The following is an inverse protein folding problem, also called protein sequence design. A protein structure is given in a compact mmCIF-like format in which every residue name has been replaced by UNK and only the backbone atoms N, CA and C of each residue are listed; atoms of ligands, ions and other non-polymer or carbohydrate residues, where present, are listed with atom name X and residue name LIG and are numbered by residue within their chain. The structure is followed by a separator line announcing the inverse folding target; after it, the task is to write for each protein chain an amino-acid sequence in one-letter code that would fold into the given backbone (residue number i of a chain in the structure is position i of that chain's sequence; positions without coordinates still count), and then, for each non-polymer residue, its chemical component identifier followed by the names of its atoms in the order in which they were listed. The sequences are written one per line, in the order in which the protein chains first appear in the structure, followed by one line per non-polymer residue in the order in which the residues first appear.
data_IF_049572253372
#
_entry.id   IF_049572253372
#
_cell.length_a   1.000
_cell.length_b   1.000
_cell.length_c   1.000
_cell.angle_alpha   90.00
_cell.angle_beta   90.00
_cell.angle_gamma   90.00
#
_symmetry.space_group_name_H-M   'P 1'
#
loop_
_entity.id
_entity.type
_entity.pdbx_description
1 polymer ?
#
# COMPACT_ATOMS: atom_id res chain seq x y z
N UNK A 1 9.41 -20.69 9.14
CA UNK A 1 8.50 -19.49 8.23
C UNK A 1 7.75 -18.86 9.67
N UNK A 2 8.59 -17.00 9.72
CA UNK A 2 8.16 -16.32 10.78
C UNK A 2 6.64 -16.01 10.20
N UNK A 3 5.57 -15.90 11.15
CA UNK A 3 4.65 -15.08 10.61
C UNK A 3 4.78 -13.73 10.60
N UNK A 4 4.69 -12.94 9.17
CA UNK A 4 5.06 -11.79 8.72
C UNK A 4 3.61 -10.81 9.21
N UNK A 5 3.31 -10.73 10.74
CA UNK A 5 1.86 -10.37 11.55
C UNK A 5 1.82 -9.07 10.93
N UNK A 6 1.12 -8.88 10.08
CA UNK A 6 -0.08 -7.84 9.74
C UNK A 6 0.26 -6.80 10.53
N UNK A 7 1.17 -5.45 10.49
CA UNK A 7 1.00 -4.81 11.84
C UNK A 7 0.26 -3.70 11.85
N UNK A 8 -0.92 -3.47 10.96
CA UNK A 8 -1.98 -2.83 11.36
C UNK A 8 -3.02 -4.05 11.97
N UNK A 9 -3.76 -2.53 12.74
CA UNK A 9 -4.81 -3.24 13.47
C UNK A 9 -5.98 -3.67 13.00
N UNK A 10 -6.86 -4.70 13.50
CA UNK A 10 -7.84 -5.61 12.19
C UNK A 10 -8.94 -4.58 12.12
N UNK A 11 -9.05 -3.73 12.51
CA UNK A 11 -10.43 -2.65 12.02
C UNK A 11 -9.78 -1.83 10.57
N UNK A 12 -8.76 -2.02 10.38
CA UNK A 12 -7.89 -1.23 9.14
C UNK A 12 -7.14 -2.05 8.05
N UNK A 13 -7.67 -3.35 8.72
CA UNK A 13 -7.45 -4.71 7.22
C UNK A 13 -8.89 -4.90 6.34
N UNK A 14 -8.98 -2.92 5.83
CA UNK A 14 -10.04 -3.52 4.76
C UNK A 14 -9.82 -3.86 3.28
N UNK A 15 -8.16 -3.19 3.14
CA UNK A 15 -7.37 -3.17 2.37
C UNK A 15 -6.44 -4.30 2.30
N UNK A 16 -6.45 -4.93 1.25
CA UNK A 16 -5.09 -5.91 1.23
C UNK A 16 -4.02 -5.59 1.56
N UNK A 17 -2.65 -6.21 2.52
CA UNK A 17 -1.75 -5.54 2.68
C UNK A 17 -0.76 -5.85 1.30
N UNK A 18 -0.87 -6.49 0.10
CA UNK A 18 -0.54 -6.18 -1.05
C UNK A 18 -0.80 -5.27 -2.10
N UNK A 19 -2.24 -5.22 -2.10
CA UNK A 19 -2.71 -4.08 -2.52
C UNK A 19 -2.13 -2.35 -2.32
N UNK A 20 -2.48 -2.13 -1.29
CA UNK A 20 -1.49 -0.90 -0.52
C UNK A 20 -0.22 -1.03 -0.95
N UNK A 21 0.94 -2.24 -1.11
CA UNK A 21 2.12 -1.99 -0.94
C UNK A 21 2.65 -1.57 -2.62
N UNK A 22 1.77 -2.60 -3.72
CA UNK A 22 1.56 -2.28 -4.97
C UNK A 22 1.33 -1.18 -5.57
N UNK A 23 0.31 -0.51 -5.13
CA UNK A 23 -0.29 1.04 -5.39
C UNK A 23 0.81 1.84 -4.64
N UNK A 24 1.08 1.75 -4.06
CA UNK A 24 2.30 2.95 -3.75
C UNK A 24 3.96 2.96 -4.12
N UNK A 25 4.01 1.80 -4.59
CA UNK A 25 4.97 1.24 -5.51
C UNK A 25 4.67 1.77 -6.80
N UNK A 26 3.70 1.90 -7.58
CA UNK A 26 3.64 2.39 -8.59
C UNK A 26 2.81 3.70 -8.65
N UNK A 27 2.58 4.57 -7.83
CA UNK A 27 2.55 5.43 -8.14
C UNK A 27 3.28 6.08 -7.56
N UNK A 28 4.62 5.54 -6.58
CA UNK A 28 6.11 6.53 -6.66
C UNK A 28 6.52 6.43 -7.75
N UNK A 29 6.68 5.70 -8.44
CA UNK A 29 7.60 4.82 -9.86
C UNK A 29 6.86 6.28 -10.98
N UNK A 30 5.67 6.48 -10.74
CA UNK A 30 4.91 7.66 -11.75
C UNK A 30 5.14 9.45 -10.95
N UNK A 31 5.96 9.40 -9.60
CA UNK A 31 6.45 10.93 -9.26
C UNK A 31 5.71 11.03 -8.48
N UNK A 32 4.61 10.46 -7.38
CA UNK A 32 4.04 10.66 -6.20
C UNK A 32 4.95 10.78 -5.05
N UNK A 33 4.89 12.33 -4.46
CA UNK A 33 5.81 12.04 -3.63
C UNK A 33 4.78 12.35 -2.20
N UNK A 34 3.71 12.11 -1.81
CA UNK A 34 2.57 12.51 -0.95
C UNK A 34 1.54 11.50 -0.76
N UNK A 35 1.39 11.34 0.15
CA UNK A 35 -0.31 10.25 0.25
C UNK A 35 -1.36 10.72 -0.95
N UNK A 36 -1.48 11.85 -0.65
CA UNK A 36 -2.43 12.68 -1.21
C UNK A 36 -2.37 12.28 -2.78
N UNK A 37 -0.99 12.70 -3.31
CA UNK A 37 -0.99 12.09 -4.45
C UNK A 37 -0.96 10.34 -5.33
N UNK A 38 -0.46 10.08 -4.45
CA UNK A 38 -0.75 8.07 -4.31
C UNK A 38 -2.35 7.91 -4.53
N UNK A 39 -3.36 8.59 -3.64
CA UNK A 39 -4.44 8.69 -3.65
C UNK A 39 -5.17 9.29 -5.14
N UNK A 40 -4.80 10.23 -5.70
CA UNK A 40 -5.20 10.76 -6.99
C UNK A 40 -4.65 10.02 -7.96
N UNK A 41 -3.27 9.67 -8.17
CA UNK A 41 -2.79 8.12 -8.79
C UNK A 41 -3.93 7.54 -8.96
N UNK A 42 -4.01 6.83 -7.78
CA UNK A 42 -4.83 5.47 -8.15
C UNK A 42 -6.04 5.29 -8.14
N UNK A 43 -7.02 6.22 -8.05
CA UNK A 43 -8.10 6.76 -8.67
C UNK A 43 -8.33 7.18 -10.02
N UNK A 44 -7.13 7.98 -10.19
CA UNK A 44 -7.19 7.92 -12.08
C UNK A 44 -6.80 6.52 -12.68
N UNK A 45 -5.99 5.51 -12.14
CA UNK A 45 -5.33 4.33 -13.07
C UNK A 45 -6.26 3.58 -12.07
N UNK A 46 -7.27 3.56 -11.42
CA UNK A 46 -8.01 2.06 -11.29
C UNK A 46 -8.41 0.87 -11.78
N UNK A 47 -8.76 1.76 -13.55
CA UNK A 47 -9.09 0.26 -14.32
C UNK A 47 -8.14 -0.15 -14.87
N UNK A 48 -6.99 0.30 -14.62
CA UNK A 48 -5.82 -0.76 -14.97
C UNK A 48 -5.42 -1.18 -13.63
N UNK A 49 -4.99 -0.82 -12.40
CA UNK A 49 -4.87 -1.41 -11.16
C UNK A 49 -5.83 -2.47 -10.72
N UNK A 50 -6.99 -2.54 -11.45
CA UNK A 50 -7.76 -3.75 -11.01
C UNK A 50 -7.45 -4.53 -12.22
N UNK A 51 -6.83 -4.77 -13.12
CA UNK A 51 -6.17 -6.23 -13.51
C UNK A 51 -5.32 -7.04 -13.18
N UNK A 52 -4.25 -6.63 -12.29
CA UNK A 52 -3.68 -7.39 -11.24
C UNK A 52 -3.74 -6.62 -10.12
N UNK A 53 -5.04 -6.21 -9.40
CA UNK A 53 -5.01 -6.36 -7.73
C UNK A 53 -6.66 -6.64 -7.14
N UNK A 54 -6.54 -6.85 -6.41
CA UNK A 54 -8.30 -7.35 -6.49
C UNK A 54 -9.34 -5.92 -5.42
N UNK A 55 -8.25 -5.06 -4.91
CA UNK A 55 -9.24 -3.97 -4.91
C UNK A 55 -10.52 -4.07 -3.99
N UNK A 56 -10.59 -5.54 -2.98
CA UNK A 56 -11.94 -6.14 -2.66
C UNK A 56 -12.92 -4.65 -2.41
N UNK A 57 -11.85 -3.75 -1.12
CA UNK A 57 -13.11 -2.35 -1.02
C UNK A 57 -12.90 -0.99 -1.41
N UNK A 58 -12.15 -1.21 -2.73
CA UNK A 58 -11.72 -0.35 -4.09
C UNK A 58 -10.50 0.54 -3.11
N UNK A 59 -10.51 1.60 -3.99
CA UNK A 59 -9.10 2.84 -3.60
C UNK A 59 -9.51 2.95 -2.18
N UNK A 60 -7.70 2.86 -1.26
CA UNK A 60 -7.37 2.67 0.03
C UNK A 60 -7.42 4.60 -0.30
N UNK A 61 -7.77 5.36 0.99
CA UNK A 61 -7.65 7.02 1.19
C UNK A 61 -6.29 6.50 1.40
N UNK A 62 -5.50 7.90 1.25
CA UNK A 62 -4.23 8.30 1.76
C UNK A 62 -3.87 8.06 3.58
N UNK A 63 -5.08 8.09 4.28
CA UNK A 63 -5.04 7.38 5.78
C UNK A 63 -4.33 6.23 5.88
N UNK A 64 -4.98 5.47 5.28
CA UNK A 64 -4.77 3.82 4.84
C UNK A 64 -3.05 3.59 4.25
N UNK A 65 -2.19 4.26 3.43
CA UNK A 65 -0.84 4.45 3.45
C UNK A 65 -0.34 4.78 4.67
N UNK A 66 -0.43 6.07 5.16
CA UNK A 66 -0.09 6.71 6.29
C UNK A 66 0.07 5.39 7.73
N UNK A 67 -1.32 4.87 7.62
CA UNK A 67 -1.01 3.99 8.77
C UNK A 67 -0.37 2.59 8.94
N UNK A 68 -0.36 2.29 7.08
CA UNK A 68 0.56 1.11 7.35
C UNK A 68 1.79 1.49 7.15
N UNK A 69 1.97 2.34 6.04
CA UNK A 69 4.31 2.93 6.54
C UNK A 69 4.19 2.96 7.98
N UNK A 70 3.46 3.82 8.71
CA UNK A 70 3.73 4.31 10.15
C UNK A 70 4.05 2.93 10.98
N UNK A 71 3.99 1.80 10.47
CA UNK A 71 3.67 1.00 11.43
C UNK A 71 4.64 -0.33 11.09
N UNK A 72 5.26 0.00 9.48
CA UNK A 72 6.05 -0.60 8.59
C UNK A 72 7.54 -0.59 9.76
N UNK A 73 8.19 -1.75 10.23
CA UNK A 73 9.50 -1.97 11.17
C UNK A 73 10.44 -1.61 9.31
N UNK A 74 11.34 -1.03 9.56
CA UNK A 74 12.17 -0.39 8.54
C UNK A 74 13.29 -1.05 8.22
N UNK A 75 13.73 -1.89 8.98
CA UNK A 75 14.98 -3.02 9.32
C UNK A 75 14.15 -4.07 8.74
N UNK A 76 12.84 -4.53 9.16
CA UNK A 76 12.17 -5.76 8.34
C UNK A 76 12.51 -5.72 7.09
N UNK A 77 11.56 -4.20 6.71
CA UNK A 77 11.25 -3.89 5.17
C UNK A 77 12.50 -3.77 4.29
N UNK A 78 13.58 -3.14 4.70
CA UNK A 78 14.75 -3.30 4.33
C UNK A 78 15.49 -4.89 4.32
N UNK A 79 15.40 -5.94 5.11
CA UNK A 79 15.98 -7.11 5.14
C UNK A 79 14.91 -7.63 3.86
N UNK A 80 13.75 -7.31 3.68
CA UNK A 80 13.03 -8.34 2.55
C UNK A 80 13.28 -7.34 0.98
N UNK A 81 13.54 -6.46 1.05
CA UNK A 81 13.80 -5.44 0.27
C UNK A 81 15.11 -4.60 -0.13
N UNK A 82 15.80 -4.63 -0.01
CA UNK A 82 17.18 -3.64 0.15
C UNK A 82 18.52 -4.75 0.00
N UNK A 83 18.36 -5.78 -0.65
CA UNK A 83 19.39 -6.17 -1.32
C UNK A 83 19.14 -7.90 -1.20
#
# INVERSE_FOLDING_TARGET
MKDNTNPRMDRCKKHELTDLVAISICAVICGADCWDEIETYDNETKKWLSTFLKLTNGIPLHNAFNRLFSKLNPVEFETAFGN
#
